data_IF_050801829951
#
_entry.id   IF_050801829951
#
_cell.length_a   1.000
_cell.length_b   1.000
_cell.length_c   1.000
_cell.angle_alpha   90.00
_cell.angle_beta   90.00
_cell.angle_gamma   90.00
#
_symmetry.space_group_name_H-M   'P 1'
#
loop_
_entity.id
_entity.type
_entity.pdbx_description
1 polymer ?
#
# COMPACT_ATOMS: atom_id res chain seq x y z
N UNK A 1 -17.49 -8.82 10.78
CA UNK A 1 -17.12 -7.64 11.26
C UNK A 1 -15.64 -7.33 11.11
N UNK A 2 -15.14 -6.85 9.80
CA UNK A 2 -13.99 -6.06 9.84
C UNK A 2 -13.87 -4.99 10.62
N UNK A 3 -12.45 -4.94 10.95
CA UNK A 3 -12.40 -3.67 11.95
C UNK A 3 -11.50 -2.52 10.60
N UNK A 4 -11.35 -1.26 11.12
CA UNK A 4 -9.87 -0.29 10.76
C UNK A 4 -9.12 -1.01 10.30
N UNK A 5 -8.67 -1.27 9.00
CA UNK A 5 -7.34 -1.86 8.70
C UNK A 5 -6.28 -0.77 8.41
N UNK A 6 -5.10 -1.00 8.80
CA UNK A 6 -3.89 -0.02 8.69
C UNK A 6 -2.70 -1.44 8.17
N UNK A 7 -2.71 -0.96 7.20
CA UNK A 7 -1.54 -1.69 6.47
C UNK A 7 0.44 -1.31 6.54
N UNK A 8 1.54 -1.75 6.65
CA UNK A 8 2.43 -1.46 6.39
C UNK A 8 2.75 -0.54 5.05
N UNK A 9 3.68 0.25 5.28
CA UNK A 9 4.15 0.88 4.02
C UNK A 9 5.01 -0.04 3.01
N UNK A 10 5.01 0.10 1.93
CA UNK A 10 5.94 -0.72 0.88
C UNK A 10 6.42 0.68 0.09
N UNK A 11 8.32 0.83 0.40
CA UNK A 11 9.14 2.00 -0.06
C UNK A 11 9.73 1.33 -1.41
N UNK A 12 9.09 2.19 -2.22
CA UNK A 12 9.84 2.02 -3.91
C UNK A 12 11.03 3.47 -4.13
N UNK A 13 12.22 2.58 -4.20
CA UNK A 13 13.21 3.50 -4.74
C UNK A 13 12.87 4.42 -6.23
N UNK A 14 12.70 5.49 -6.48
CA UNK A 14 13.32 6.38 -7.50
C UNK A 14 13.77 7.31 -8.04
N UNK A 15 14.56 6.96 -9.28
CA UNK A 15 15.46 8.39 -9.30
C UNK A 15 15.04 9.47 -9.31
N UNK A 16 13.68 9.59 -8.86
CA UNK A 16 12.89 11.10 -9.10
C UNK A 16 12.61 11.40 -7.83
N UNK A 17 12.74 10.47 -6.87
CA UNK A 17 12.31 10.13 -5.72
C UNK A 17 13.11 11.06 -4.48
N UNK A 18 12.70 11.49 -3.43
CA UNK A 18 13.46 12.27 -2.30
C UNK A 18 13.07 11.78 -0.80
N UNK A 19 12.94 12.30 -0.10
CA UNK A 19 12.76 12.18 1.56
C UNK A 19 11.79 12.90 2.28
N UNK A 20 10.93 13.48 1.71
CA UNK A 20 9.84 14.81 2.08
C UNK A 20 9.00 14.01 2.66
N UNK A 21 8.46 12.48 2.61
CA UNK A 21 7.66 11.16 2.92
C UNK A 21 8.27 11.65 4.53
N UNK A 22 9.40 11.37 4.96
CA UNK A 22 9.92 11.39 6.42
C UNK A 22 9.32 12.58 7.08
N UNK A 23 9.52 13.53 6.72
CA UNK A 23 8.83 14.74 7.50
C UNK A 23 7.39 15.22 7.59
N UNK A 24 7.18 15.01 5.74
CA UNK A 24 5.51 15.77 6.07
C UNK A 24 4.45 14.27 6.28
N UNK A 25 5.01 12.69 6.71
CA UNK A 25 4.10 11.95 6.98
C UNK A 25 5.06 11.28 8.16
N UNK A 26 6.13 11.64 8.53
CA UNK A 26 6.84 10.81 9.30
C UNK A 26 7.09 8.61 8.87
N UNK A 27 7.33 8.89 7.97
CA UNK A 27 7.60 7.66 7.25
C UNK A 27 8.92 7.34 7.41
N UNK A 28 9.18 5.79 8.19
CA UNK A 28 10.36 5.27 8.34
C UNK A 28 11.19 4.95 6.97
N UNK A 29 11.15 5.95 6.53
CA UNK A 29 12.10 5.49 5.15
C UNK A 29 14.19 4.71 5.10
N UNK A 30 14.08 3.98 4.45
CA UNK A 30 15.97 3.53 4.41
C UNK A 30 16.54 4.05 4.72
N UNK A 31 17.54 4.46 5.54
CA UNK A 31 18.43 5.76 5.48
C UNK A 31 19.50 5.38 3.75
N UNK A 32 20.02 6.66 3.31
CA UNK A 32 20.34 6.58 1.70
C UNK A 32 19.51 5.86 0.55
N UNK A 33 18.64 5.93 0.67
CA UNK A 33 17.43 5.64 -0.45
C UNK A 33 16.68 6.82 -1.10
N UNK A 34 16.55 6.97 -2.16
CA UNK A 34 15.73 8.22 -2.81
C UNK A 34 14.19 7.20 -3.04
N UNK A 35 13.23 7.64 -1.97
CA UNK A 35 11.73 7.04 -2.08
C UNK A 35 11.08 8.45 -3.19
N UNK A 36 10.26 7.22 -4.62
CA UNK A 36 9.50 8.08 -5.20
C UNK A 36 8.35 7.23 -4.46
N UNK A 37 8.19 6.31 -4.22
CA UNK A 37 6.52 5.83 -4.09
C UNK A 37 6.41 5.12 -2.77
N UNK A 38 5.32 5.90 -1.71
CA UNK A 38 4.82 4.56 -0.89
C UNK A 38 3.46 4.30 -0.83
N UNK A 39 3.81 3.00 -0.76
CA UNK A 39 2.37 2.12 -1.41
C UNK A 39 1.95 1.71 -0.43
N UNK A 40 0.42 2.24 0.06
CA UNK A 40 0.02 2.40 0.97
C UNK A 40 -1.15 1.34 1.40
N UNK A 41 -1.84 0.74 -0.14
CA UNK A 41 -2.70 -0.44 -0.58
C UNK A 41 -1.67 -0.91 -1.98
N UNK A 42 -1.93 -2.40 -1.75
CA UNK A 42 -1.81 -2.70 -2.67
C UNK A 42 -1.87 -4.47 -2.83
N UNK A 43 -2.99 -5.01 -3.97
CA UNK A 43 -2.62 -6.79 -3.91
C UNK A 43 -2.03 -7.11 -5.19
N UNK A 44 -0.93 -5.97 -5.87
CA UNK A 44 0.02 -6.93 -6.83
C UNK A 44 0.68 -7.94 -6.45
N UNK A 45 0.97 -9.20 -7.20
CA UNK A 45 1.99 -9.98 -7.17
C UNK A 45 3.38 -9.77 -6.59
N UNK A 46 3.62 -8.90 -7.12
CA UNK A 46 5.05 -8.65 -6.35
C UNK A 46 4.98 -7.65 -5.44
N UNK A 47 4.24 -7.35 -4.76
CA UNK A 47 3.68 -6.66 -3.88
C UNK A 47 2.76 -6.09 -3.05
N UNK A 48 2.80 -7.00 -2.45
CA UNK A 48 0.77 -6.99 -1.33
C UNK A 48 1.12 -6.64 -0.14
N UNK A 49 -0.01 -5.63 0.76
CA UNK A 49 0.35 -4.74 1.60
C UNK A 49 -0.22 -5.90 2.62
N UNK A 50 0.66 -5.71 3.90
CA UNK A 50 0.81 -6.65 4.97
C UNK A 50 -0.19 -5.62 6.14
N UNK A 51 -1.21 -6.58 6.83
CA UNK A 51 -2.19 -5.44 7.83
C UNK A 51 -1.25 -5.52 8.90
N UNK A 52 -0.81 -4.21 9.61
CA UNK A 52 -0.42 -4.14 10.89
C UNK A 52 -1.01 -3.75 12.07
N UNK A 53 -2.34 -3.74 12.18
CA UNK A 53 -2.73 -4.27 13.35
C UNK A 53 -4.02 -4.97 13.51
N UNK A 54 -4.42 -5.02 15.22
CA UNK A 54 -5.50 -5.67 15.08
C UNK A 54 -5.69 -7.33 15.13
N UNK A 55 -6.34 -7.91 15.15
CA UNK A 55 -6.43 -9.71 14.87
C UNK A 55 -5.97 -10.11 13.88
N UNK A 56 -5.96 -9.67 12.83
CA UNK A 56 -5.63 -9.93 11.40
C UNK A 56 -4.11 -9.44 11.13
N UNK A 57 -3.26 -8.87 12.15
CA UNK A 57 -2.09 -8.61 11.50
C UNK A 57 -0.87 -9.65 11.38
N UNK A 58 -0.18 -8.84 10.37
CA UNK A 58 0.32 -9.97 9.87
C UNK A 58 -0.28 -11.19 8.61
N UNK A 59 -1.63 -10.66 8.38
CA UNK A 59 -1.99 -11.73 6.81
C UNK A 59 -1.69 -10.40 6.17
N UNK A 60 -1.84 -10.41 4.72
CA UNK A 60 -1.92 -10.00 3.74
C UNK A 60 -3.27 -9.17 2.67
N UNK A 61 -3.49 -8.33 1.90
CA UNK A 61 -4.62 -7.95 1.64
C UNK A 61 -4.72 -9.44 0.73
N UNK A 62 -4.63 -9.78 -0.22
CA UNK A 62 -4.52 -11.23 -0.62
C UNK A 62 -5.47 -12.12 0.00
N UNK A 63 -4.98 -12.86 1.29
CA UNK A 63 -5.34 -13.20 2.28
C UNK A 63 -7.32 -12.24 2.27
N UNK A 64 -6.78 -11.47 3.09
CA UNK A 64 -8.24 -10.43 2.86
C UNK A 64 -8.90 -10.52 1.58
N UNK A 65 -8.97 -10.64 0.66
CA UNK A 65 -9.36 -10.87 -0.91
C UNK A 65 -10.30 -12.50 -1.10
N UNK A 66 -9.02 -13.47 -0.39
CA UNK A 66 -9.18 -14.95 -0.47
C UNK A 66 -10.65 -15.49 0.30
N UNK A 67 -10.64 -14.49 1.90
CA UNK A 67 -10.88 -15.03 3.23
C UNK A 67 -12.40 -14.17 3.48
N UNK A 68 -12.31 -13.01 3.04
CA UNK A 68 -13.30 -11.94 3.25
C UNK A 68 -13.32 -10.61 1.89
N UNK A 69 -13.03 -11.18 1.17
CA UNK A 69 -13.73 -10.01 -0.05
C UNK A 69 -15.01 -9.65 -0.02
N UNK A 70 -16.30 -10.19 0.55
CA UNK A 70 -17.40 -9.73 0.15
C UNK A 70 -17.86 -8.78 1.55
N UNK A 71 -17.02 -8.49 2.35
CA UNK A 71 -16.62 -7.39 4.03
C UNK A 71 -16.30 -6.40 3.25
N UNK A 72 -15.01 -6.76 2.97
CA UNK A 72 -14.17 -5.81 1.97
C UNK A 72 -14.54 -5.03 1.30
N UNK A 73 -15.28 -5.72 0.09
CA UNK A 73 -16.01 -5.02 -1.11
C UNK A 73 -17.19 -4.29 -1.00
N UNK A 74 -17.69 -4.73 -0.05
CA UNK A 74 -19.45 -4.55 -0.07
C UNK A 74 -20.01 -5.12 -1.70
N UNK A 75 -21.41 -5.11 -1.76
CA UNK A 75 -22.07 -5.38 -2.86
C UNK A 75 -21.49 -4.87 -4.44
N UNK A 76 -20.13 -5.31 -4.49
CA UNK A 76 -19.61 -4.44 -5.88
C UNK A 76 -19.44 -6.12 -6.53
N UNK A 77 -19.82 -6.74 -7.20
CA UNK A 77 -19.59 -7.42 -8.35
C UNK A 77 -18.28 -7.73 -8.55
N UNK A 78 -17.35 -8.66 -8.03
CA UNK A 78 -15.86 -9.03 -7.94
C UNK A 78 -15.74 -9.39 -9.43
N UNK A 79 -15.41 -8.77 -10.04
CA UNK A 79 -14.90 -9.01 -11.66
C UNK A 79 -13.48 -9.43 -12.37
N UNK A 80 -12.99 -9.34 -10.95
CA UNK A 80 -11.51 -9.98 -11.07
C UNK A 80 -10.75 -10.43 -9.18
N UNK A 81 -10.01 -11.37 -9.32
CA UNK A 81 -9.56 -12.23 -8.36
C UNK A 81 -8.69 -11.19 -6.96
N UNK A 82 -8.48 -9.79 -7.59
CA UNK A 82 -7.57 -8.62 -6.99
C UNK A 82 -8.59 -7.69 -6.20
N UNK A 83 -7.65 -6.97 -5.21
CA UNK A 83 -8.19 -5.94 -5.07
C UNK A 83 -8.39 -4.75 -6.15
N UNK A 84 -9.01 -3.91 -6.47
CA UNK A 84 -9.26 -3.15 -7.46
C UNK A 84 -8.41 -1.94 -7.52
N UNK A 85 -8.03 -1.49 -5.82
CA UNK A 85 -7.49 -0.13 -6.11
C UNK A 85 -5.60 -0.55 -5.68
N UNK A 86 -4.72 0.20 -5.74
CA UNK A 86 -3.48 0.40 -5.64
C UNK A 86 -3.32 2.12 -5.40
N UNK A 87 -3.39 2.33 -3.80
CA UNK A 87 -2.93 3.72 -3.62
C UNK A 87 -1.94 3.80 -2.98
N UNK A 88 -0.89 5.21 -3.39
CA UNK A 88 0.08 5.67 -3.16
C UNK A 88 0.56 6.63 -2.24
N UNK A 89 1.57 7.21 -1.38
CA UNK A 89 1.80 8.60 -1.68
C UNK A 89 3.06 8.70 -2.86
N UNK A 90 2.94 9.87 -3.50
CA UNK A 90 4.74 9.90 -4.06
C UNK A 90 5.37 11.38 -3.65
N UNK A 91 6.65 11.15 -3.61
CA UNK A 91 7.28 12.05 -3.63
C UNK A 91 8.71 12.68 -4.50
N UNK A 92 7.63 13.15 -5.76
CA UNK A 92 8.26 13.74 -6.42
C UNK A 92 8.99 14.88 -6.97
N UNK A 93 10.10 14.89 -6.58
CA UNK A 93 11.33 16.16 -6.48
C UNK A 93 11.72 16.33 -8.25
N UNK A 94 11.42 15.34 -9.28
CA UNK A 94 11.76 15.98 -10.32
C UNK A 94 10.60 15.73 -11.09
N UNK A 95 10.48 16.23 -12.41
CA UNK A 95 9.51 15.90 -13.52
C UNK A 95 9.30 14.35 -13.73
N UNK A 96 7.90 14.20 -13.97
CA UNK A 96 7.85 12.66 -14.27
C UNK A 96 7.32 12.92 -16.12
N UNK A 97 7.34 11.45 -16.18
CA UNK A 97 7.26 11.25 -18.20
C UNK A 97 5.68 11.75 -18.12
N UNK A 98 5.46 12.29 -19.38
CA UNK A 98 3.94 12.60 -19.61
C UNK A 98 3.55 11.81 -20.23
#
# INVERSE_FOLDING_TARGET
>A
MLYPLTFEPIFQERVWGGRHLETLFNKPLPPGLRIGESWEVSDRPDAVSVIANGPFAGHDLRWLMENHAEELLGEVPSHDENFPWLAKLLDANEDLSV
#
